data_IF_470243888053
#
_entry.id   IF_470243888053
#
_cell.length_a   1.000
_cell.length_b   1.000
_cell.length_c   1.000
_cell.angle_alpha   90.00
_cell.angle_beta   90.00
_cell.angle_gamma   90.00
#
_symmetry.space_group_name_H-M   'P 1'
#
loop_
_entity.id
_entity.type
_entity.pdbx_description
1 polymer ?
#
# COMPACT_ATOMS: atom_id res chain seq x y z
N UNK A 1 2.80 -26.48 -5.25
CA UNK A 1 3.79 -27.02 -3.86
C UNK A 1 3.71 -27.08 -2.74
N UNK A 2 3.06 -26.18 -1.67
CA UNK A 2 3.27 -26.58 -0.71
C UNK A 2 2.27 -27.25 0.28
N UNK A 3 1.17 -27.58 -0.64
CA UNK A 3 0.12 -28.61 -0.12
C UNK A 3 0.58 -30.32 -0.23
N UNK A 4 1.24 -30.21 -1.34
CA UNK A 4 1.89 -31.32 -2.04
C UNK A 4 3.00 -31.79 -1.39
N UNK A 5 3.80 -31.28 -0.34
CA UNK A 5 4.98 -30.73 0.34
C UNK A 5 4.48 -30.92 1.70
N UNK A 6 3.39 -31.49 2.26
CA UNK A 6 2.81 -32.08 3.59
C UNK A 6 2.55 -30.42 4.47
N UNK A 7 2.53 -29.30 3.80
CA UNK A 7 1.89 -28.28 4.64
C UNK A 7 0.86 -28.30 5.46
N UNK A 8 0.39 -28.73 6.70
CA UNK A 8 -1.01 -28.48 7.03
C UNK A 8 -1.14 -26.76 7.57
N UNK A 9 -0.08 -26.02 8.12
CA UNK A 9 -1.01 -24.79 8.36
C UNK A 9 0.48 -23.57 7.92
N UNK A 10 -0.18 -22.15 8.16
CA UNK A 10 0.53 -21.61 8.22
C UNK A 10 0.30 -20.65 9.19
N UNK A 11 1.35 -19.76 9.55
CA UNK A 11 1.44 -18.97 10.97
C UNK A 11 1.47 -17.50 10.02
N UNK A 12 0.55 -16.59 10.75
CA UNK A 12 1.09 -15.19 10.48
C UNK A 12 1.29 -14.50 11.43
N UNK A 13 2.80 -13.96 11.61
CA UNK A 13 3.11 -13.54 12.71
C UNK A 13 3.22 -11.60 12.77
N UNK A 14 2.86 -11.08 14.27
CA UNK A 14 3.17 -9.44 14.34
C UNK A 14 3.03 -9.34 15.69
N UNK A 15 3.74 -8.80 16.30
CA UNK A 15 3.83 -7.71 17.23
C UNK A 15 3.19 -6.36 17.31
N UNK A 16 2.12 -6.45 18.44
CA UNK A 16 1.52 -5.24 18.65
C UNK A 16 1.20 -4.38 17.47
N UNK A 17 0.13 -5.28 16.53
CA UNK A 17 -0.72 -5.08 15.09
C UNK A 17 -2.05 -4.45 15.90
N UNK A 18 -3.01 -3.86 14.84
CA UNK A 18 -4.18 -3.40 15.20
C UNK A 18 -5.03 -4.53 14.89
N UNK A 19 -6.49 -4.21 15.46
CA UNK A 19 -7.41 -5.33 14.65
C UNK A 19 -7.62 -5.67 13.75
N UNK A 20 -7.43 -4.78 12.49
CA UNK A 20 -7.81 -4.18 11.41
C UNK A 20 -6.76 -4.90 10.65
N UNK A 21 -5.55 -5.09 10.73
CA UNK A 21 -4.67 -5.53 10.58
C UNK A 21 -4.37 -7.26 10.57
N UNK A 22 -5.54 -8.08 12.01
CA UNK A 22 -5.43 -8.84 12.13
C UNK A 22 -7.02 -9.64 11.15
N UNK A 23 -7.74 -8.84 11.33
CA UNK A 23 -8.67 -8.97 10.28
C UNK A 23 -8.46 -9.08 8.63
N UNK A 24 -7.64 -8.01 8.14
CA UNK A 24 -7.06 -7.82 6.81
C UNK A 24 -6.44 -9.15 6.33
N UNK A 25 -5.53 -9.34 6.76
CA UNK A 25 -4.28 -10.03 7.16
C UNK A 25 -4.78 -11.31 7.11
N UNK A 26 -5.78 -12.22 7.93
CA UNK A 26 -6.28 -13.05 8.39
C UNK A 26 -7.47 -13.92 6.65
N UNK A 27 -8.03 -12.32 6.51
CA UNK A 27 -8.94 -12.84 5.39
C UNK A 27 -8.49 -13.30 3.98
N UNK A 28 -7.60 -12.35 3.76
CA UNK A 28 -7.01 -12.43 2.68
C UNK A 28 -6.03 -14.15 2.56
N UNK A 29 -5.31 -14.13 3.52
CA UNK A 29 -4.65 -15.54 3.40
C UNK A 29 -5.79 -17.10 3.55
N UNK A 30 -6.97 -16.62 4.33
CA UNK A 30 -8.11 -17.38 3.71
C UNK A 30 -8.92 -17.55 2.82
N UNK A 31 -8.99 -16.40 2.11
CA UNK A 31 -9.59 -16.45 0.83
C UNK A 31 -8.82 -17.26 -0.21
N UNK A 32 -6.98 -16.91 0.08
CA UNK A 32 -6.50 -17.30 -0.99
C UNK A 32 -5.87 -19.01 -0.91
N UNK A 33 -5.70 -19.42 0.26
CA UNK A 33 -6.08 -20.84 0.73
C UNK A 33 -6.76 -21.49 0.18
N UNK A 34 -8.26 -20.83 -0.27
CA UNK A 34 -9.37 -21.60 -0.32
C UNK A 34 -9.63 -21.61 -1.69
N UNK A 35 -9.19 -20.86 -2.13
CA UNK A 35 -9.05 -20.50 -3.61
C UNK A 35 -10.70 -19.70 -4.00
N UNK A 36 -10.87 -18.56 -3.14
CA UNK A 36 -11.74 -17.78 -3.39
C UNK A 36 -11.32 -16.16 -4.14
N UNK A 37 -9.97 -16.43 -4.10
CA UNK A 37 -9.55 -14.59 -4.95
C UNK A 37 -9.03 -15.24 -6.42
N UNK A 38 -9.90 -14.80 -7.20
CA UNK A 38 -9.58 -14.33 -8.76
C UNK A 38 -8.79 -13.27 -8.75
N UNK A 39 -7.80 -13.83 -9.71
CA UNK A 39 -6.60 -12.43 -10.24
C UNK A 39 -6.82 -10.57 -10.01
N UNK A 40 -8.27 -10.26 -10.18
CA UNK A 40 -8.31 -9.30 -10.19
C UNK A 40 -8.86 -8.73 -8.56
N UNK A 41 -9.98 -9.35 -8.06
CA UNK A 41 -9.76 -9.43 -6.61
C UNK A 41 -9.05 -9.16 -5.56
N UNK A 42 -7.50 -9.90 -6.35
CA UNK A 42 -6.34 -10.37 -5.65
C UNK A 42 -5.89 -8.95 -5.71
N UNK A 43 -5.94 -8.70 -6.82
CA UNK A 43 -4.56 -7.53 -6.64
C UNK A 43 -5.13 -5.86 -5.90
N UNK A 44 -6.48 -6.55 -5.93
CA UNK A 44 -7.28 -5.04 -5.25
C UNK A 44 -6.82 -5.58 -3.39
N UNK A 45 -7.13 -6.23 -3.16
CA UNK A 45 -7.04 -7.14 -1.51
C UNK A 45 -5.72 -6.64 -1.08
N UNK A 46 -4.38 -7.25 -1.87
CA UNK A 46 -2.93 -7.17 -2.16
C UNK A 46 -2.75 -5.72 -1.41
N UNK A 47 -3.09 -4.33 -2.59
CA UNK A 47 -3.65 -3.04 -2.46
C UNK A 47 -4.03 -2.70 -0.93
N UNK A 48 -5.12 -3.30 -0.40
CA UNK A 48 -5.80 -2.54 0.98
C UNK A 48 -4.71 -3.16 1.68
N UNK A 49 -4.22 -5.15 1.59
CA UNK A 49 -3.32 -5.14 3.04
C UNK A 49 -1.86 -4.32 2.64
N UNK A 50 -1.34 -3.57 1.91
CA UNK A 50 -0.58 -2.77 1.79
C UNK A 50 -0.78 -1.67 2.73
N UNK A 51 -2.07 -0.56 2.56
CA UNK A 51 -2.54 0.40 3.10
C UNK A 51 -2.74 0.03 4.41
N UNK A 52 -2.99 -1.20 5.06
CA UNK A 52 -3.44 -1.54 6.30
C UNK A 52 -2.15 -1.36 7.31
N UNK A 53 -1.13 -2.61 6.76
CA UNK A 53 0.58 -2.46 7.06
C UNK A 53 1.19 -3.56 6.21
N UNK A 54 1.55 -2.93 5.23
CA UNK A 54 2.99 -3.75 4.73
C UNK A 54 4.25 -2.90 4.55
N UNK A 55 5.55 -3.63 4.54
CA UNK A 55 6.43 -3.60 4.42
C UNK A 55 6.48 -4.31 2.85
N UNK A 56 7.36 -3.82 1.84
CA UNK A 56 7.73 -4.56 0.63
C UNK A 56 7.60 -5.61 0.10
N UNK A 57 7.16 -6.66 -0.44
CA UNK A 57 7.22 -8.16 -0.10
C UNK A 57 8.28 -8.28 -0.73
N UNK A 58 8.53 -9.38 0.20
CA UNK A 58 10.46 -9.88 -0.41
C UNK A 58 9.69 -11.70 -0.17
N UNK A 59 10.62 -12.73 -1.23
CA UNK A 59 10.74 -13.93 -1.69
C UNK A 59 11.11 -14.35 -0.09
N UNK A 60 11.72 -13.77 1.26
CA UNK A 60 12.35 -14.29 2.27
C UNK A 60 13.14 -15.67 1.42
N UNK A 61 13.44 -16.74 2.34
CA UNK A 61 14.52 -17.38 2.44
C UNK A 61 14.29 -18.56 1.17
N UNK A 62 13.34 -18.43 0.46
CA UNK A 62 12.42 -19.70 -0.13
C UNK A 62 13.19 -19.81 -1.61
N UNK A 63 14.06 -18.71 -2.03
CA UNK A 63 15.21 -19.14 -3.04
C UNK A 63 16.53 -19.55 -2.27
N UNK A 64 17.17 -18.81 -1.23
CA UNK A 64 18.17 -18.91 -0.54
C UNK A 64 18.34 -18.91 0.56
N UNK A 65 19.08 -19.90 1.62
CA UNK A 65 18.82 -19.37 2.77
C UNK A 65 20.34 -18.46 3.35
N UNK A 66 20.82 -18.01 2.44
CA UNK A 66 22.04 -16.57 2.18
C UNK A 66 21.26 -15.43 1.91
N UNK A 67 19.92 -15.19 1.28
CA UNK A 67 19.20 -13.76 0.87
C UNK A 67 19.69 -12.98 1.80
N UNK A 68 20.19 -11.98 1.96
CA UNK A 68 20.01 -10.87 2.61
C UNK A 68 19.24 -9.39 2.20
N UNK A 69 18.54 -9.99 1.24
CA UNK A 69 17.12 -9.40 1.23
C UNK A 69 15.71 -9.77 1.31
N UNK A 70 15.87 -10.43 2.21
CA UNK A 70 14.54 -11.30 3.09
C UNK A 70 14.03 -10.26 3.72
N UNK A 71 14.37 -9.01 4.10
CA UNK A 71 13.62 -7.56 4.44
C UNK A 71 13.77 -6.48 3.88
N UNK A 72 13.04 -5.84 3.94
CA UNK A 72 13.29 -4.22 3.51
C UNK A 72 14.72 -2.98 4.05
N UNK A 73 15.60 -3.50 3.51
CA UNK A 73 17.02 -2.69 4.34
C UNK A 73 16.95 -0.90 4.89
N UNK A 74 16.19 -0.28 3.98
CA UNK A 74 15.70 0.77 3.38
C UNK A 74 15.11 1.21 4.68
N UNK A 75 13.89 0.67 4.95
CA UNK A 75 12.99 1.35 5.92
C UNK A 75 12.42 0.18 6.80
N UNK A 76 12.38 -0.07 8.16
CA UNK A 76 11.49 -0.55 8.64
C UNK A 76 10.11 -0.16 9.30
N UNK A 77 9.42 0.76 8.65
CA UNK A 77 8.41 0.95 8.90
C UNK A 77 7.34 0.89 7.72
N UNK A 78 5.86 1.50 8.01
CA UNK A 78 5.31 1.05 6.87
C UNK A 78 5.05 1.56 5.44
N UNK A 79 4.85 1.37 4.84
CA UNK A 79 4.92 2.13 3.60
C UNK A 79 3.63 2.08 2.23
N UNK A 80 2.23 1.75 2.74
CA UNK A 80 1.28 2.09 2.08
C UNK A 80 1.27 1.01 0.87
N UNK A 81 0.56 1.47 -0.13
CA UNK A 81 0.74 1.14 -1.64
C UNK A 81 1.20 2.50 -2.29
N UNK A 82 1.65 2.16 -2.97
CA UNK A 82 1.99 3.09 -4.15
C UNK A 82 1.16 3.45 -4.87
N UNK A 83 0.52 4.74 -5.15
CA UNK A 83 -0.97 5.87 -5.76
C UNK A 83 -0.30 6.30 -6.71
N UNK A 84 1.09 6.87 -6.73
CA UNK A 84 1.75 8.05 -7.90
C UNK A 84 2.85 8.33 -8.03
N UNK A 85 3.19 9.45 -8.56
CA UNK A 85 4.66 10.46 -8.65
C UNK A 85 4.02 11.71 -8.20
N UNK A 86 4.90 12.01 -7.32
CA UNK A 86 4.61 14.05 -7.26
C UNK A 86 4.81 14.18 -8.81
N UNK A 87 3.85 15.33 -9.65
CA UNK A 87 4.33 15.68 -10.52
C UNK A 87 4.51 17.33 -10.27
N UNK A 88 4.15 18.01 -9.44
CA UNK A 88 4.39 19.93 -9.33
C UNK A 88 4.57 19.71 -7.16
N UNK A 89 4.91 20.90 -6.74
CA UNK A 89 5.04 21.29 -5.52
C UNK A 89 4.64 22.31 -5.96
N UNK A 90 3.36 23.19 -5.47
CA UNK A 90 3.17 24.55 -5.58
C UNK A 90 2.39 24.74 -3.50
N UNK A 91 3.84 25.36 -3.24
CA UNK A 91 3.43 26.12 -1.63
C UNK A 91 3.34 24.59 -0.77
N UNK A 92 2.36 24.98 -0.32
CA UNK A 92 2.12 23.50 0.44
C UNK A 92 1.08 22.29 0.15
N UNK A 93 0.98 22.72 -1.37
CA UNK A 93 0.45 21.50 -2.47
C UNK A 93 1.36 20.55 -2.53
N UNK A 94 0.93 19.01 -3.29
CA UNK A 94 1.04 18.46 -4.16
C UNK A 94 0.26 18.31 -5.37
N UNK A 95 0.97 18.08 -6.30
CA UNK A 95 0.06 17.72 -7.59
C UNK A 95 0.63 16.46 -7.94
N UNK A 96 -0.37 15.69 -8.22
CA UNK A 96 -0.05 13.85 -9.18
C UNK A 96 -1.08 13.24 -9.47
N UNK A 97 -1.24 12.52 -10.65
CA UNK A 97 -1.81 11.67 -10.86
C UNK A 97 -2.06 10.32 -10.33
N UNK A 98 -3.51 9.98 -9.19
CA UNK A 98 -3.75 8.92 -8.58
C UNK A 98 -4.13 7.67 -9.04
N UNK A 99 -3.59 6.23 -8.94
CA UNK A 99 -4.09 5.31 -9.33
C UNK A 99 -4.71 4.03 -8.50
N UNK A 100 -5.46 5.45 -7.52
CA UNK A 100 -6.45 4.58 -6.65
C UNK A 100 -7.42 6.26 -5.63
N UNK A 101 -8.13 5.50 -6.04
CA UNK A 101 -9.38 7.03 -5.31
C UNK A 101 -8.73 7.25 -3.76
N UNK A 102 -9.44 8.62 -3.66
CA UNK A 102 -8.53 9.25 -2.50
C UNK A 102 -10.10 10.23 -2.05
N UNK A 103 -9.46 10.05 -0.21
CA UNK A 103 -10.69 10.66 0.73
C UNK A 103 -9.79 11.82 1.76
N UNK A 104 -10.27 12.66 1.85
CA UNK A 104 -10.01 13.59 3.00
C UNK A 104 -9.58 12.67 3.99
N UNK A 105 -8.67 13.03 5.10
CA UNK A 105 -8.34 12.35 6.04
C UNK A 105 -7.67 11.24 5.94
N UNK A 106 -7.40 10.98 4.56
CA UNK A 106 -6.05 9.65 3.96
C UNK A 106 -5.18 9.78 4.42
N UNK A 107 -4.55 8.97 5.05
CA UNK A 107 -2.77 9.17 5.13
C UNK A 107 -2.07 9.10 3.68
N UNK A 108 -1.12 10.42 3.40
CA UNK A 108 0.04 9.72 2.44
C UNK A 108 1.17 10.07 2.57
N UNK A 109 2.20 8.91 2.25
CA UNK A 109 2.99 9.07 2.21
C UNK A 109 4.00 9.75 1.24
N UNK A 110 4.99 10.56 1.30
CA UNK A 110 5.85 11.05 0.35
C UNK A 110 7.46 10.22 0.83
N UNK A 111 7.63 9.11 -0.30
CA UNK A 111 9.41 8.54 -0.22
C UNK A 111 10.26 9.79 -1.04
N UNK A 112 11.17 10.24 -0.11
CA UNK A 112 12.35 11.54 -0.50
C UNK A 112 13.24 10.40 0.00
N UNK A 113 14.26 10.17 -1.40
CA UNK A 113 15.56 9.47 -0.88
C UNK A 113 16.79 9.74 -0.60
N UNK A 114 16.19 11.04 -0.21
CA UNK A 114 17.50 11.91 0.41
C UNK A 114 17.33 12.20 2.41
N UNK A 115 16.06 11.49 2.80
CA UNK A 115 15.62 11.53 3.75
C UNK A 115 15.55 10.42 5.00
N UNK A 116 15.83 9.09 4.58
CA UNK A 116 16.07 7.96 5.24
C UNK A 116 14.63 7.58 5.53
N UNK A 117 13.53 8.25 5.38
CA UNK A 117 12.22 8.12 6.36
C UNK A 117 11.69 8.77 5.21
N UNK A 118 10.10 7.86 5.23
CA UNK A 118 8.93 8.68 4.30
C UNK A 118 8.35 9.83 5.08
N UNK A 119 8.04 10.56 4.46
CA UNK A 119 7.53 12.35 5.27
C UNK A 119 5.95 11.73 5.22
N UNK A 120 5.27 11.30 6.21
CA UNK A 120 3.59 10.93 6.15
C UNK A 120 3.38 12.55 6.76
N UNK A 121 1.55 12.63 6.20
CA UNK A 121 0.68 13.91 6.39
C UNK A 121 -0.58 13.07 6.38
N UNK A 122 -1.51 13.53 6.64
CA UNK A 122 -3.13 13.60 6.24
C UNK A 122 -3.63 14.49 5.16
N UNK A 123 -4.70 13.81 4.50
CA UNK A 123 -5.29 15.16 3.59
C UNK A 123 -6.03 15.79 4.29
N UNK A 124 -5.82 17.22 4.43
CA UNK A 124 -6.65 18.11 4.92
C UNK A 124 -7.80 18.75 3.96
N UNK A 125 -7.24 18.76 2.77
CA UNK A 125 -8.08 19.65 1.84
C UNK A 125 -7.07 18.89 0.24
N UNK A 126 -8.26 18.44 -0.85
CA UNK A 126 -7.87 17.57 -1.76
C UNK A 126 -9.17 18.15 -2.81
N UNK A 127 -8.41 18.26 -4.20
CA UNK A 127 -8.39 18.98 -5.60
C UNK A 127 -8.66 17.93 -6.26
N UNK A 128 -9.26 18.03 -7.30
CA UNK A 128 -9.92 17.46 -9.04
C UNK A 128 -9.29 18.28 -9.66
N UNK A 129 -8.24 18.42 -10.59
CA UNK A 129 -7.94 19.21 -11.79
C UNK A 129 -8.96 18.87 -13.05
N UNK A 130 -9.51 19.78 -13.73
CA UNK A 130 -10.17 19.29 -14.53
C UNK A 130 -9.44 19.03 -15.85
N UNK A 131 -9.13 17.61 -16.44
CA UNK A 131 -8.74 17.28 -17.74
C UNK A 131 -8.96 18.22 -18.93
N UNK A 132 -10.05 18.47 -19.09
CA UNK A 132 -10.89 19.52 -20.21
C UNK A 132 -10.50 20.84 -20.01
N UNK A 133 -10.22 21.30 -18.76
CA UNK A 133 -10.30 23.16 -18.74
C UNK A 133 -8.62 23.10 -17.91
N UNK A 134 -7.44 23.22 -18.43
CA UNK A 134 -6.56 23.43 -17.35
C UNK A 134 -6.46 24.41 -16.68
N UNK A 135 -6.18 24.35 -15.39
CA UNK A 135 -6.24 25.52 -14.20
C UNK A 135 -7.53 25.72 -13.69
N UNK A 136 -8.64 24.75 -13.69
CA UNK A 136 -10.00 24.58 -12.62
C UNK A 136 -9.83 24.11 -12.13
N UNK A 137 -9.50 24.06 -11.10
CA UNK A 137 -9.53 23.30 -9.31
C UNK A 137 -10.79 23.07 -9.00
N UNK A 138 -11.26 21.95 -8.18
CA UNK A 138 -12.32 21.88 -7.84
C UNK A 138 -12.26 21.05 -6.05
N UNK A 139 -12.93 21.64 -5.19
CA UNK A 139 -12.09 21.33 -4.00
C UNK A 139 -13.27 20.02 -3.58
N UNK A 140 -13.00 18.84 -3.31
CA UNK A 140 -14.01 17.67 -2.91
C UNK A 140 -13.32 17.22 -1.46
N UNK A 141 -14.46 16.30 -1.49
CA UNK A 141 -13.99 15.36 -0.22
C UNK A 141 -14.04 14.06 -0.66
N UNK A 142 -13.88 13.63 -2.06
CA UNK A 142 -13.41 12.01 -2.62
C UNK A 142 -12.67 12.66 -3.76
N UNK A 143 -11.67 12.34 -3.96
CA UNK A 143 -11.31 11.94 -5.33
C UNK A 143 -11.25 10.74 -5.94
N UNK A 144 -11.72 10.65 -7.63
CA UNK A 144 -11.45 9.15 -8.25
C UNK A 144 -10.03 9.46 -8.43
N UNK A 145 -9.62 8.14 -9.13
CA UNK A 145 -8.39 7.59 -9.52
C UNK A 145 -8.54 8.46 -10.95
N UNK A 146 -7.15 9.17 -11.32
CA UNK A 146 -6.88 9.49 -12.60
C UNK A 146 -6.03 11.01 -12.71
#
# INVERSE_FOLDING_TARGET
>A
ALRAAGVSCFKVEGRKKSPLYVATTTDYYRKLLDGRLDAGERAIQEADLQTVFSRPWTRLFTESHKDKEVADRDTVGHRGSLIGRVEAVRGDRIRFCSTRELERHDGLQIDLPTLGKPFGFPIDHLWVVEADRPGREREVFEAPAG
#
